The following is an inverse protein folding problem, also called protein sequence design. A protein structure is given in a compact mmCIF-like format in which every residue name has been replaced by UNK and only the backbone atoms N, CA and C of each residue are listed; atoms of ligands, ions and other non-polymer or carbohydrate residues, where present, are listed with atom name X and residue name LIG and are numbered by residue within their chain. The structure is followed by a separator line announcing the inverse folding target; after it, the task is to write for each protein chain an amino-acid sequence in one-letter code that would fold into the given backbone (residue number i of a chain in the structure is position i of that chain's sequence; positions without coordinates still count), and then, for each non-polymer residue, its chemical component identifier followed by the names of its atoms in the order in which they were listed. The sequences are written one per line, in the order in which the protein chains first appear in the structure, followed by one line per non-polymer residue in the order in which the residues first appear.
data_IF_008828157126
#
_entry.id   IF_008828157126
#
_cell.length_a   1.000
_cell.length_b   1.000
_cell.length_c   1.000
_cell.angle_alpha   90.00
_cell.angle_beta   90.00
_cell.angle_gamma   90.00
#
_symmetry.space_group_name_H-M   'P 1'
#
loop_
_entity.id
_entity.type
_entity.pdbx_description
1 polymer ?
#
# COMPACT_ATOMS: atom_id res chain seq x y z
N UNK A 1 2.24 -7.59 -4.72
CA UNK A 1 2.93 -7.80 -3.42
C UNK A 1 3.97 -8.89 -3.81
N UNK A 2 3.67 -10.10 -4.32
CA UNK A 2 5.25 -11.17 -4.63
C UNK A 2 5.72 -9.81 -5.84
N UNK A 3 5.34 -10.38 -6.79
CA UNK A 3 6.05 -9.56 -8.23
C UNK A 3 6.33 -8.15 -8.17
N UNK A 4 5.40 -7.12 -7.39
CA UNK A 4 5.37 -5.62 -7.28
C UNK A 4 6.62 -5.12 -6.46
N UNK A 5 6.81 -5.84 -5.13
CA UNK A 5 7.75 -5.82 -3.79
C UNK A 5 8.60 -6.50 -3.90
N UNK A 6 8.44 -7.92 -3.39
CA UNK A 6 9.10 -9.07 -3.06
C UNK A 6 10.58 -9.02 -4.04
N UNK A 7 10.02 -9.55 -5.40
CA UNK A 7 10.56 -10.22 -6.31
C UNK A 7 12.10 -8.63 -6.90
N UNK A 8 11.28 -7.38 -6.48
CA UNK A 8 11.99 -6.67 -6.92
C UNK A 8 13.17 -5.75 -6.07
N UNK A 9 12.52 -5.78 -4.77
CA UNK A 9 13.48 -5.49 -3.19
C UNK A 9 14.52 -6.45 -3.35
N UNK A 10 14.47 -7.82 -2.77
CA UNK A 10 15.30 -8.97 -2.80
C UNK A 10 16.32 -9.23 -4.38
N UNK A 11 16.12 -8.24 -5.14
CA UNK A 11 17.25 -8.46 -6.30
C UNK A 11 17.40 -6.71 -5.88
N UNK A 12 17.32 -6.27 -5.39
CA UNK A 12 17.85 -4.35 -5.64
C UNK A 12 18.59 -4.56 -4.29
N UNK A 13 18.45 -4.78 -3.37
CA UNK A 13 18.75 -4.74 -2.02
C UNK A 13 19.23 -5.91 -1.36
N UNK A 14 20.56 -5.95 -0.68
CA UNK A 14 20.66 -7.27 0.31
C UNK A 14 20.52 -6.11 1.57
N UNK A 15 19.43 -7.23 2.37
CA UNK A 15 19.01 -6.98 3.69
C UNK A 15 19.45 -7.52 4.64
N UNK A 16 19.99 -7.06 5.48
CA UNK A 16 20.82 -7.74 6.40
C UNK A 16 19.95 -8.30 7.96
N UNK A 17 18.77 -7.67 7.97
CA UNK A 17 17.40 -7.96 9.33
C UNK A 17 16.01 -7.51 8.36
N UNK A 18 15.25 -8.57 9.04
CA UNK A 18 14.04 -8.61 8.55
C UNK A 18 13.59 -7.09 8.95
N UNK A 19 14.15 -6.58 10.06
CA UNK A 19 13.37 -4.84 9.93
C UNK A 19 13.66 -4.39 9.11
N UNK A 20 15.21 -4.47 8.03
CA UNK A 20 15.42 -3.17 6.88
C UNK A 20 14.06 -3.96 5.94
N UNK A 21 13.69 -5.04 5.82
CA UNK A 21 12.90 -5.68 4.53
C UNK A 21 11.48 -4.92 5.14
N UNK A 22 11.05 -5.15 6.65
CA UNK A 22 9.68 -4.59 6.89
C UNK A 22 9.81 -3.03 6.83
N UNK A 23 10.56 -2.31 6.95
CA UNK A 23 10.43 -0.87 6.93
C UNK A 23 10.41 -0.95 5.38
N UNK A 24 11.11 -0.98 4.82
CA UNK A 24 10.74 -0.78 2.98
C UNK A 24 9.10 -1.32 2.82
N UNK A 25 9.28 -2.65 3.41
CA UNK A 25 7.73 -2.74 2.75
C UNK A 25 6.46 -2.18 3.21
N UNK A 26 6.41 -1.58 4.85
CA UNK A 26 5.92 -0.78 5.44
C UNK A 26 5.65 1.02 4.41
N UNK A 27 6.91 1.43 3.64
CA UNK A 27 6.37 2.76 2.67
C UNK A 27 5.90 2.11 1.67
N UNK A 28 6.28 0.91 1.08
CA UNK A 28 5.58 0.57 -0.41
C UNK A 28 4.36 0.51 0.04
N UNK A 29 3.68 -0.02 1.25
CA UNK A 29 2.77 -0.54 1.36
C UNK A 29 2.02 0.92 1.66
N UNK A 30 1.90 1.87 2.22
CA UNK A 30 1.42 3.37 2.59
C UNK A 30 1.36 3.74 1.04
N UNK A 31 2.27 3.83 0.12
CA UNK A 31 2.54 4.53 -1.23
C UNK A 31 1.54 3.72 -1.87
N UNK A 32 1.60 2.16 -1.95
CA UNK A 32 0.33 1.50 -2.36
C UNK A 32 -0.42 1.70 -2.60
N UNK A 33 -1.96 1.93 -0.97
CA UNK A 33 -2.88 1.78 -0.40
C UNK A 33 -3.24 3.18 -0.69
N UNK A 34 -2.48 4.39 -0.06
CA UNK A 34 -2.79 5.64 0.00
C UNK A 34 -2.49 6.92 -1.34
N UNK A 35 -1.33 6.13 -1.81
CA UNK A 35 -1.09 7.46 -3.15
C UNK A 35 -1.68 6.68 -4.52
N UNK A 36 -0.98 5.64 -4.20
CA UNK A 36 -1.48 4.65 -6.17
C UNK A 36 -2.96 4.63 -6.85
N UNK A 37 -3.12 5.74 -7.39
CA UNK A 37 -4.38 5.65 -8.43
C UNK A 37 -4.53 4.42 -9.28
N UNK A 38 -5.19 3.47 -8.40
CA UNK A 38 -5.95 2.45 -8.90
C UNK A 38 -6.95 2.86 -10.58
N UNK A 39 -6.45 1.57 -11.55
CA UNK A 39 -7.11 1.71 -12.52
C UNK A 39 -8.41 1.11 -12.60
N UNK A 40 -8.45 -0.18 -11.54
CA UNK A 40 -9.75 -0.57 -11.68
C UNK A 40 -10.98 -0.33 -11.94
N UNK A 41 -11.83 -0.94 -12.78
CA UNK A 41 -12.82 -0.07 -13.05
C UNK A 41 -14.34 -0.16 -12.15
N UNK A 42 -14.17 -1.14 -11.28
CA UNK A 42 -14.99 -1.29 -10.41
C UNK A 42 -14.84 0.03 -9.02
N UNK A 43 -13.26 0.80 -8.88
CA UNK A 43 -13.11 1.88 -8.01
C UNK A 43 -13.42 2.86 -8.63
N UNK A 44 -13.28 3.21 -10.09
CA UNK A 44 -13.58 4.40 -10.81
C UNK A 44 -15.25 4.77 -11.09
N UNK A 45 -16.22 3.96 -11.34
CA UNK A 45 -17.02 4.00 -11.12
C UNK A 45 -17.75 4.42 -9.67
N UNK A 46 -17.28 4.08 -8.93
CA UNK A 46 -17.47 4.55 -7.30
C UNK A 46 -16.92 5.58 -6.96
N UNK A 47 -16.07 6.37 -7.53
CA UNK A 47 -15.51 7.51 -7.49
C UNK A 47 -14.25 7.71 -6.44
N UNK A 48 -13.51 6.15 -6.32
CA UNK A 48 -12.65 5.90 -5.43
C UNK A 48 -11.49 5.89 -6.52
N UNK A 49 -10.00 6.85 -5.70
CA UNK A 49 -9.11 6.62 -6.74
C UNK A 49 -7.93 6.15 -6.40
N UNK A 50 -7.66 5.70 -4.97
CA UNK A 50 -7.36 4.82 -4.22
C UNK A 50 -7.44 3.93 -3.53
N UNK A 51 -6.74 2.72 -3.23
CA UNK A 51 -7.37 1.17 -2.73
C UNK A 51 -7.88 1.65 -1.32
N UNK A 52 -7.45 2.26 -0.58
CA UNK A 52 -7.83 2.64 0.95
C UNK A 52 -8.97 3.67 0.68
N UNK A 53 -9.22 4.26 -0.10
CA UNK A 53 -10.55 5.31 -0.25
C UNK A 53 -11.77 3.70 -0.84
N UNK A 54 -11.29 2.82 -1.28
CA UNK A 54 -12.29 1.75 -1.24
C UNK A 54 -12.65 1.13 -0.18
N UNK A 55 -11.60 1.05 0.48
CA UNK A 55 -11.68 -0.20 1.63
C UNK A 55 -12.49 0.64 2.34
N UNK A 56 -12.34 1.36 2.91
CA UNK A 56 -13.06 3.17 3.67
C UNK A 56 -14.23 3.50 3.44
N UNK A 57 -14.72 3.01 2.42
CA UNK A 57 -16.02 4.14 1.63
C UNK A 57 -16.73 3.31 2.29
N UNK A 58 -17.80 4.08 2.94
CA UNK A 58 -18.89 3.19 3.64
C UNK A 58 -18.56 2.87 5.21
N UNK A 59 -17.54 3.04 5.90
CA UNK A 59 -16.85 2.50 7.08
C UNK A 59 -16.37 3.65 7.72
N UNK A 60 -16.53 4.03 8.68
CA UNK A 60 -16.41 5.34 9.37
C UNK A 60 -14.86 4.66 10.16
N UNK A 61 -13.86 5.50 10.12
CA UNK A 61 -12.51 5.01 10.08
C UNK A 61 -11.80 4.94 11.56
N UNK A 62 -12.56 3.87 12.42
CA UNK A 62 -12.16 3.79 14.20
C UNK A 62 -10.77 3.69 14.29
N UNK A 63 -9.66 3.44 13.06
CA UNK A 63 -8.31 2.73 13.17
C UNK A 63 -7.43 3.10 12.12
N UNK A 64 -7.52 4.03 11.57
CA UNK A 64 -6.23 4.98 10.72
C UNK A 64 -5.15 5.50 11.90
N UNK A 65 -4.22 4.59 11.42
CA UNK A 65 -2.88 5.07 11.78
C UNK A 65 -3.02 6.40 12.13
N UNK A 66 -2.78 7.61 13.53
CA UNK A 66 -2.64 8.43 12.89
C UNK A 66 -0.71 8.49 12.87
N UNK A 67 -0.48 8.62 11.37
CA UNK A 67 0.71 9.51 11.00
C UNK A 67 1.22 10.22 11.75
N UNK A 68 1.93 10.05 12.24
CA UNK A 68 2.92 11.19 13.55
C UNK A 68 3.89 12.14 12.93
#
# INVERSE_FOLDING_TARGET
MLDEFYSVALRKKIYTSVEQLQKDLDEFMYYYNFQRSHQGYKLKRNGYITPSQAFFGGRTPLALPLVA
#
